data_IF_217062748543
#
_entry.id   IF_217062748543
#
_cell.length_a   1.000
_cell.length_b   1.000
_cell.length_c   1.000
_cell.angle_alpha   90.00
_cell.angle_beta   90.00
_cell.angle_gamma   90.00
#
_symmetry.space_group_name_H-M   'P 1'
#
loop_
_entity.id
_entity.type
_entity.pdbx_description
1 polymer ?
#
# COMPACT_ATOMS: atom_id res chain seq x y z
N UNK A 1 8.94 -2.21 -16.77
CA UNK A 1 8.37 -2.30 -16.11
C UNK A 1 8.20 -1.87 -14.80
N UNK A 2 8.23 -1.16 -14.00
CA UNK A 2 8.92 -0.75 -12.57
C UNK A 2 7.07 -1.38 -11.45
N UNK A 3 7.15 -1.63 -10.92
CA UNK A 3 5.54 -2.08 -10.02
C UNK A 3 6.06 -0.70 -8.70
N UNK A 4 5.04 -0.32 -8.39
CA UNK A 4 4.60 0.70 -7.55
C UNK A 4 3.76 0.74 -6.86
N UNK A 5 3.67 0.24 -4.82
CA UNK A 5 2.84 -0.07 -4.36
C UNK A 5 1.67 1.62 -4.28
N UNK A 6 0.47 1.60 -3.81
CA UNK A 6 0.06 2.94 -3.60
C UNK A 6 -1.61 2.92 -2.54
N UNK A 7 -1.76 3.84 -1.88
CA UNK A 7 -3.08 3.85 -0.93
C UNK A 7 -4.03 4.40 -1.86
N UNK A 8 -5.65 4.16 -1.75
CA UNK A 8 -6.53 4.28 -1.90
C UNK A 8 -7.50 4.66 -0.90
N UNK A 9 -7.49 5.62 -0.47
CA UNK A 9 -9.41 5.86 0.19
C UNK A 9 -10.13 6.03 -0.06
N UNK A 10 -11.42 5.24 0.69
CA UNK A 10 -12.86 5.48 0.40
C UNK A 10 -13.28 6.99 -0.27
N UNK A 11 -14.16 7.40 -0.97
CA UNK A 11 -14.37 8.72 -0.97
C UNK A 11 -14.12 9.21 -2.52
N UNK A 12 -14.44 10.46 -3.03
CA UNK A 12 -14.03 11.21 -4.05
C UNK A 12 -13.08 11.96 -3.78
N UNK A 13 -12.44 12.84 -2.27
CA UNK A 13 -12.08 13.73 -2.09
C UNK A 13 -11.65 13.38 -0.60
N UNK A 14 -10.66 12.99 0.12
CA UNK A 14 -10.40 13.00 1.54
C UNK A 14 -10.08 14.40 2.28
N UNK A 15 -9.89 15.34 1.13
CA UNK A 15 -9.43 16.54 1.61
C UNK A 15 -7.75 16.75 2.18
N UNK A 16 -7.13 15.68 1.72
CA UNK A 16 -6.08 15.80 2.14
C UNK A 16 -4.75 15.49 1.03
N UNK A 17 -3.45 15.33 1.29
CA UNK A 17 -2.59 14.68 -0.07
C UNK A 17 -2.42 13.17 0.70
N UNK A 18 -3.04 12.17 -0.14
CA UNK A 18 -2.58 11.26 0.26
C UNK A 18 -1.45 10.24 -0.99
N UNK A 19 -0.51 11.30 -1.55
CA UNK A 19 -0.01 10.92 -2.02
C UNK A 19 1.34 10.17 -1.45
N UNK A 20 2.04 8.71 -1.75
CA UNK A 20 3.01 7.92 -1.43
C UNK A 20 3.83 7.34 -2.44
N UNK A 21 5.69 7.61 -1.91
CA UNK A 21 5.88 6.66 -3.09
C UNK A 21 5.93 5.35 -2.51
N UNK A 22 5.53 4.30 -3.04
CA UNK A 22 5.62 2.76 -2.61
C UNK A 22 6.72 1.98 -4.03
N UNK A 23 7.63 2.41 -4.91
CA UNK A 23 8.70 1.61 -5.39
C UNK A 23 9.23 0.88 -5.01
N UNK A 24 10.15 1.53 -3.73
CA UNK A 24 10.86 0.30 -2.68
C UNK A 24 10.47 -0.60 -2.13
N UNK A 25 9.10 -0.08 -1.56
CA UNK A 25 8.32 -1.52 -0.93
C UNK A 25 7.63 -2.86 -2.01
N UNK A 26 7.42 -2.12 -3.23
CA UNK A 26 7.51 -3.03 -4.37
C UNK A 26 8.24 -3.53 -4.43
N UNK A 27 9.31 -3.05 -4.49
CA UNK A 27 10.60 -4.21 -5.15
C UNK A 27 11.41 -4.87 -3.51
N UNK A 28 10.55 -4.79 -2.39
CA UNK A 28 11.26 -5.53 -1.34
C UNK A 28 10.24 -5.71 -0.50
N UNK A 29 9.39 -6.56 -1.52
CA UNK A 29 7.56 -7.04 -1.32
C UNK A 29 7.88 -8.26 -0.26
N UNK A 30 8.83 -8.97 -0.76
CA UNK A 30 9.03 -10.41 -0.15
C UNK A 30 9.64 -10.44 1.20
N UNK A 31 10.74 -9.50 1.47
CA UNK A 31 11.19 -9.01 3.05
C UNK A 31 10.58 -8.43 3.37
N UNK A 32 9.47 -7.54 3.14
CA UNK A 32 8.71 -6.65 4.20
C UNK A 32 7.40 -7.08 4.69
N UNK A 33 7.15 -8.95 3.60
CA UNK A 33 6.01 -9.61 4.13
C UNK A 33 6.81 -10.19 4.99
N UNK A 34 7.87 -10.70 5.12
CA UNK A 34 8.23 -11.90 5.89
C UNK A 34 8.86 -10.67 7.82
N UNK A 35 9.28 -9.49 7.54
CA UNK A 35 9.39 -8.85 8.50
C UNK A 35 7.55 -8.56 9.40
N UNK A 36 6.60 -8.61 8.36
CA UNK A 36 5.61 -8.10 9.53
C UNK A 36 4.94 -9.56 9.79
N UNK A 37 5.48 -10.59 9.41
CA UNK A 37 4.83 -12.29 10.12
C UNK A 37 5.76 -11.78 11.41
N UNK A 38 6.97 -11.91 11.30
CA UNK A 38 8.11 -11.81 12.29
C UNK A 38 7.57 -10.89 13.68
N UNK A 39 7.30 -9.68 12.96
CA UNK A 39 6.49 -8.57 14.16
C UNK A 39 4.99 -9.44 14.62
N UNK A 40 4.49 -10.16 14.19
CA UNK A 40 2.81 -10.89 14.12
C UNK A 40 2.03 -9.86 13.63
N UNK A 41 2.46 -9.01 13.04
CA UNK A 41 1.05 -8.08 12.33
C UNK A 41 0.86 -8.56 10.99
N UNK A 42 -0.30 -7.95 10.66
CA UNK A 42 -1.20 -8.25 9.04
C UNK A 42 -0.14 -7.90 7.53
N UNK A 43 0.43 -9.03 6.74
CA UNK A 43 1.08 -8.37 6.01
C UNK A 43 0.55 -7.11 4.82
N UNK A 44 0.98 -6.38 4.51
CA UNK A 44 0.76 -5.33 3.28
C UNK A 44 0.10 -5.96 2.44
N UNK A 45 0.18 -6.52 1.06
CA UNK A 45 -0.42 -7.19 0.63
C UNK A 45 -1.66 -7.40 1.35
N UNK A 46 -1.84 -8.18 2.02
CA UNK A 46 -3.24 -8.29 2.64
C UNK A 46 -3.82 -7.46 2.66
N UNK A 47 -4.00 -5.43 2.25
CA UNK A 47 -4.44 -4.52 2.15
C UNK A 47 -4.89 -4.80 0.57
N UNK A 48 -4.14 -5.53 -0.31
CA UNK A 48 -4.69 -5.29 -1.56
C UNK A 48 -6.08 -5.25 -1.82
N UNK A 49 -6.53 -4.59 -2.92
CA UNK A 49 -7.72 -5.02 -3.66
C UNK A 49 -7.68 -4.53 -5.23
N UNK A 50 -7.82 -5.11 -6.06
CA UNK A 50 -8.13 -4.76 -7.17
C UNK A 50 -9.35 -3.96 -7.61
N UNK A 51 -9.21 -2.52 -7.89
CA UNK A 51 -10.53 -1.96 -7.13
C UNK A 51 -10.34 -1.43 -9.62
N UNK A 52 -11.60 -1.26 -9.57
CA UNK A 52 -11.86 -1.06 -11.39
C UNK A 52 -10.80 0.24 -11.64
N UNK A 53 -10.69 1.38 -10.61
CA UNK A 53 -9.47 2.39 -10.98
C UNK A 53 -8.11 1.72 -11.39
N UNK A 54 -7.38 0.46 -10.75
CA UNK A 54 -5.94 -0.63 -10.91
C UNK A 54 -6.20 -1.08 -12.61
N UNK A 55 -7.33 -1.21 -12.37
CA UNK A 55 -7.61 -2.15 -13.67
C UNK A 55 -7.40 -1.06 -15.42
N UNK A 56 -8.28 -0.21 -15.08
CA UNK A 56 -8.69 1.02 -16.07
C UNK A 56 -6.94 1.71 -16.38
N UNK A 57 -6.27 1.56 -15.21
CA UNK A 57 -4.72 2.25 -15.43
C UNK A 57 -3.99 0.87 -16.38
N UNK A 58 -4.29 -0.36 -15.92
CA UNK A 58 -3.88 -1.08 -16.76
C UNK A 58 -4.10 -0.92 -18.24
N UNK A 59 -5.39 -1.14 -18.23
CA UNK A 59 -5.70 -1.29 -19.82
C UNK A 59 -5.46 0.24 -20.48
N UNK A 60 -5.14 0.97 -20.02
CA UNK A 60 -4.65 2.57 -20.66
C UNK A 60 -3.36 2.18 -21.11
N UNK A 61 -2.35 1.78 -20.12
CA UNK A 61 -1.04 0.97 -20.55
C UNK A 61 -1.02 -0.48 -21.33
N UNK A 62 -1.80 -0.76 -21.79
CA UNK A 62 -1.87 -2.03 -22.58
C UNK A 62 -2.09 -3.67 -22.09
N UNK A 63 -1.64 -3.26 -20.71
CA UNK A 63 -1.62 -4.66 -20.22
C UNK A 63 -3.06 -4.86 -19.45
N UNK A 64 -3.86 -4.22 -19.55
CA UNK A 64 -4.91 -4.85 -18.78
C UNK A 64 -6.46 -5.56 -20.03
N UNK A 65 -7.56 -6.39 -19.38
CA UNK A 65 -8.31 -6.67 -20.47
C UNK A 65 -9.55 -5.87 -19.97
N UNK A 66 -9.86 -4.79 -20.96
CA UNK A 66 -11.31 -4.37 -20.87
C UNK A 66 -12.32 -5.01 -20.63
N UNK A 67 -12.54 -6.29 -20.80
CA UNK A 67 -13.72 -6.92 -20.86
C UNK A 67 -13.98 -7.99 -19.21
N UNK A 68 -12.78 -7.67 -18.33
CA UNK A 68 -12.75 -8.26 -17.75
C UNK A 68 -13.50 -6.45 -16.29
N UNK A 69 -13.67 -5.66 -16.55
CA UNK A 69 -13.91 -5.04 -15.53
C UNK A 69 -15.30 -5.07 -15.30
N UNK A 70 -16.65 -5.28 -16.15
CA UNK A 70 -17.29 -5.67 -15.61
C UNK A 70 -17.61 -6.98 -14.83
N UNK A 71 -16.75 -7.76 -14.40
CA UNK A 71 -16.57 -8.89 -13.76
C UNK A 71 -15.84 -8.64 -12.06
N UNK A 72 -14.94 -7.65 -12.37
CA UNK A 72 -14.14 -7.03 -11.04
C UNK A 72 -15.04 -7.35 -9.89
N UNK A 73 -14.40 -7.87 -8.71
CA UNK A 73 -15.20 -8.21 -7.80
C UNK A 73 -15.28 -6.35 -7.10
N UNK A 74 -16.42 -6.21 -6.39
CA UNK A 74 -16.39 -4.76 -5.69
C UNK A 74 -15.42 -4.27 -4.84
N UNK A 75 -14.45 -3.48 -5.20
CA UNK A 75 -13.18 -3.06 -4.03
C UNK A 75 -13.17 -3.71 -2.57
N UNK A 76 -12.32 -4.51 -1.96
CA UNK A 76 -12.46 -4.51 -0.62
C UNK A 76 -11.75 -3.46 0.08
N UNK A 77 -12.56 -2.96 0.72
CA UNK A 77 -12.34 -1.95 1.76
C UNK A 77 -11.57 -2.04 3.29
N UNK A 78 -10.72 -1.85 3.79
CA UNK A 78 -9.82 -1.47 5.33
C UNK A 78 -9.92 -0.64 6.31
N UNK A 79 -10.29 -1.03 7.43
CA UNK A 79 -10.86 0.11 8.16
C UNK A 79 -8.92 0.45 8.33
N UNK A 80 -8.65 1.72 8.08
CA UNK A 80 -7.31 2.99 8.34
C UNK A 80 -6.38 2.36 9.59
N UNK A 81 -7.22 1.88 10.68
CA UNK A 81 -6.45 1.51 12.17
C UNK A 81 -5.43 0.12 12.16
N UNK A 82 -5.94 -0.40 10.80
CA UNK A 82 -5.82 -1.96 10.81
C UNK A 82 -4.36 -1.69 9.85
N UNK A 83 -4.06 -0.66 8.73
CA UNK A 83 -3.01 -0.59 8.04
C UNK A 83 -2.03 0.04 8.50
N UNK A 84 -2.60 1.11 9.64
CA UNK A 84 -1.68 1.92 10.18
C UNK A 84 -1.02 1.32 11.45
N UNK A 85 -1.81 0.66 11.47
CA UNK A 85 -1.21 -0.67 12.94
C UNK A 85 0.38 -1.02 12.13
N UNK A 86 -0.19 -2.15 11.18
CA UNK A 86 0.87 -2.65 10.16
C UNK A 86 1.74 -1.82 9.68
N UNK A 87 1.85 -0.80 9.30
CA UNK A 87 3.06 0.50 8.71
C UNK A 87 3.44 0.83 9.91
N UNK A 88 3.36 1.36 10.58
CA UNK A 88 3.75 1.98 11.60
C UNK A 88 4.41 0.65 12.68
N UNK A 89 4.44 -0.33 12.64
CA UNK A 89 5.31 -1.60 13.36
C UNK A 89 6.29 -1.65 12.63
N UNK A 90 6.22 -2.39 11.32
CA UNK A 90 7.44 -2.14 10.19
C UNK A 90 8.13 -0.81 10.08
N UNK A 91 7.79 0.29 10.00
CA UNK A 91 8.65 1.50 10.38
C UNK A 91 9.19 1.54 11.45
N UNK A 92 8.66 1.37 12.78
CA UNK A 92 9.36 1.31 14.15
C UNK A 92 10.32 0.32 14.04
N UNK A 93 10.78 -1.09 13.54
CA UNK A 93 11.21 -1.82 13.20
C UNK A 93 12.81 -1.71 12.24
N UNK A 94 12.15 -1.09 11.16
CA UNK A 94 13.08 -0.37 10.26
C UNK A 94 13.90 0.35 11.27
N UNK A 95 13.41 1.29 11.92
CA UNK A 95 13.90 2.68 12.16
C UNK A 95 15.00 2.31 13.09
N UNK A 96 14.68 0.86 13.94
CA UNK A 96 15.78 0.08 15.12
C UNK A 96 16.77 -0.34 14.24
N UNK A 97 16.50 -1.39 12.93
CA UNK A 97 17.53 -1.64 12.29
C UNK A 97 17.38 -1.69 10.66
N UNK A 98 17.65 -1.08 9.86
CA UNK A 98 16.87 -0.88 8.61
C UNK A 98 17.70 -1.57 7.94
N UNK A 99 19.31 -2.34 8.14
CA UNK A 99 20.18 -3.43 7.41
C UNK A 99 18.94 -4.99 7.09
N UNK A 100 17.90 -4.62 8.24
CA UNK A 100 17.29 -6.48 8.28
C UNK A 100 16.56 -6.43 6.40
N UNK A 101 16.20 -5.64 5.89
CA UNK A 101 15.41 -5.46 4.62
C UNK A 101 16.99 -5.32 3.69
N UNK A 102 18.40 -5.12 4.03
CA UNK A 102 18.99 -4.86 2.88
C UNK A 102 19.50 -3.21 2.78
N UNK A 103 20.47 -3.10 1.89
CA UNK A 103 21.15 -1.89 1.75
C UNK A 103 19.88 -0.68 1.52
N UNK A 104 18.74 -1.03 0.73
CA UNK A 104 17.53 -0.07 0.73
C UNK A 104 16.53 0.35 1.67
N UNK A 105 16.74 -0.23 2.99
CA UNK A 105 16.30 -0.67 4.36
C UNK A 105 15.33 0.97 4.64
N UNK A 106 16.32 2.23 4.70
CA UNK A 106 15.97 3.34 4.64
C UNK A 106 15.34 3.86 3.93
N UNK A 107 14.83 3.15 2.46
CA UNK A 107 13.98 3.51 1.64
C UNK A 107 12.88 3.43 2.07
N UNK A 108 12.41 2.00 2.34
CA UNK A 108 11.67 1.02 3.03
C UNK A 108 10.82 2.07 3.80
N UNK A 109 11.91 2.12 4.78
CA UNK A 109 11.56 2.73 6.44
C UNK A 109 10.46 4.20 5.83
N UNK A 110 11.04 4.98 4.98
CA UNK A 110 10.52 6.00 4.72
C UNK A 110 9.27 6.07 3.54
N UNK A 111 8.98 5.09 2.82
CA UNK A 111 8.00 5.05 2.45
C UNK A 111 7.07 4.59 3.03
N UNK A 112 7.16 4.03 4.35
CA UNK A 112 6.14 3.55 5.58
C UNK A 112 5.90 4.50 6.23
N UNK A 113 6.59 5.40 6.44
CA UNK A 113 6.00 6.78 7.11
C UNK A 113 5.14 7.47 6.63
N UNK A 114 5.83 7.35 5.42
CA UNK A 114 4.84 8.37 4.47
C UNK A 114 3.44 7.79 4.46
N UNK A 115 3.03 6.01 3.97
CA UNK A 115 2.06 5.75 4.23
C UNK A 115 1.22 5.95 5.79
N UNK A 116 2.44 5.58 6.79
CA UNK A 116 1.66 5.78 8.22
C UNK A 116 0.81 6.96 8.32
N UNK A 117 1.37 8.37 7.96
CA UNK A 117 0.89 9.90 7.79
C UNK A 117 -0.39 9.65 6.99
N UNK A 118 -0.73 9.20 5.87
CA UNK A 118 -1.67 9.13 5.08
C UNK A 118 -2.71 8.28 5.88
N UNK A 119 -2.54 7.10 6.91
CA UNK A 119 -3.25 6.49 6.90
C UNK A 119 -3.73 6.81 8.34
N UNK A 120 -2.97 7.55 8.71
CA UNK A 120 -3.42 8.25 10.40
C UNK A 120 -4.42 9.31 9.75
N UNK A 121 -4.36 10.15 8.79
CA UNK A 121 -5.51 11.01 8.60
C UNK A 121 -7.03 10.37 8.56
N UNK A 122 -6.70 9.08 7.31
CA UNK A 122 -7.84 8.36 6.88
C UNK A 122 -8.63 7.94 8.52
N UNK A 123 -7.85 7.42 9.38
CA UNK A 123 -8.28 6.79 10.23
C UNK A 123 -8.70 7.86 11.17
N UNK A 124 -8.61 9.32 11.86
CA UNK A 124 -8.94 10.20 12.07
C UNK A 124 -10.14 10.77 11.51
N UNK A 125 -10.67 10.71 10.33
CA UNK A 125 -11.94 10.57 9.50
C UNK A 125 -12.18 9.54 9.76
N UNK A 126 -12.02 8.51 9.91
CA UNK A 126 -13.55 7.04 10.03
C UNK A 126 -13.40 6.77 8.61
N UNK A 127 -12.03 7.06 7.58
CA UNK A 127 -12.06 6.35 6.41
C UNK A 127 -11.95 5.48 6.11
N UNK A 128 -12.00 4.41 5.27
CA UNK A 128 -11.29 2.98 4.53
C UNK A 128 -10.29 3.55 3.26
N UNK A 129 -10.03 2.56 3.28
CA UNK A 129 -8.52 2.62 2.75
C UNK A 129 -8.37 0.83 1.61
N UNK A 130 -7.60 0.71 0.95
CA UNK A 130 -6.95 -0.44 0.37
C UNK A 130 -5.79 0.00 -0.48
N UNK A 131 -4.68 -1.04 -0.74
CA UNK A 131 -3.10 -0.97 -0.97
C UNK A 131 -3.77 -1.53 -2.62
N UNK A 132 -3.68 -0.23 -3.40
CA UNK A 132 -3.19 -0.83 -4.73
C UNK A 132 -1.81 -1.10 -5.73
N UNK A 133 -1.68 -1.28 -6.74
CA UNK A 133 -0.63 -1.57 -7.54
C UNK A 133 -0.63 -0.92 -9.00
N UNK A 134 0.24 -0.32 -8.97
CA UNK A 134 0.49 0.44 -10.87
C UNK A 134 1.79 -0.70 -11.35
N UNK A 135 2.13 -0.57 -12.69
CA UNK A 135 3.06 -0.80 -13.37
C UNK A 135 3.77 0.40 -14.26
N UNK A 136 4.51 1.23 -14.05
CA UNK A 136 4.91 2.03 -15.23
C UNK A 136 6.72 1.96 -15.78
#
# INVERSE_FOLDING_TARGET
>A
MAASLYIVVEGEDPEYDIFVNGRSLALHEDSVERLALQLGVKPLLDFFSADENSMALLIEEGAGNPKLLPSLPPPQWYAAKDGLATVSALAAALRENPSQIGPEGALVMAELEEYAIVLRKAYERGLRWHLAVSWR
#
